data_IF_058122384489
#
_entry.id   IF_058122384489
#
_cell.length_a   1.000
_cell.length_b   1.000
_cell.length_c   1.000
_cell.angle_alpha   90.00
_cell.angle_beta   90.00
_cell.angle_gamma   90.00
#
_symmetry.space_group_name_H-M   'P 1'
#
loop_
_entity.id
_entity.type
_entity.pdbx_description
1 polymer ?
#
# COMPACT_ATOMS: atom_id res chain seq x y z
N UNK A 1 7.33 -9.03 38.56
CA UNK A 1 7.55 -7.92 38.33
C UNK A 1 8.95 -7.80 37.27
N UNK A 2 8.98 -9.64 36.68
CA UNK A 2 10.55 -8.96 35.79
C UNK A 2 9.93 -8.54 34.22
N UNK A 3 8.24 -8.72 34.05
CA UNK A 3 8.24 -8.58 32.70
C UNK A 3 8.03 -7.38 31.91
N UNK A 4 7.53 -6.41 33.29
CA UNK A 4 6.92 -5.22 32.82
C UNK A 4 9.04 -4.22 32.54
N UNK A 5 9.73 -4.66 32.41
CA UNK A 5 11.33 -4.38 32.71
C UNK A 5 11.76 -4.57 31.08
N UNK A 6 11.49 -5.42 30.50
CA UNK A 6 11.67 -5.72 29.22
C UNK A 6 11.00 -4.87 28.07
N UNK A 7 9.83 -4.36 28.33
CA UNK A 7 8.73 -3.91 27.76
C UNK A 7 9.44 -2.40 27.46
N UNK A 8 9.69 -1.54 28.74
CA UNK A 8 9.98 -0.48 29.27
C UNK A 8 11.41 -0.43 28.72
N UNK A 9 12.45 -1.37 29.02
CA UNK A 9 13.53 -1.00 28.43
C UNK A 9 13.94 -1.25 26.63
N UNK A 10 13.05 -2.20 26.06
CA UNK A 10 12.87 -1.97 24.40
C UNK A 10 12.14 -0.77 23.79
N UNK A 11 11.15 0.21 24.64
CA UNK A 11 11.33 1.04 24.25
C UNK A 11 11.73 2.11 24.50
N UNK A 12 12.66 2.70 25.67
CA UNK A 12 13.85 3.09 25.77
C UNK A 12 15.24 3.26 25.13
N UNK A 13 15.27 1.69 23.91
CA UNK A 13 16.91 1.67 23.44
C UNK A 13 16.01 1.40 22.14
N UNK A 14 14.76 1.67 22.23
CA UNK A 14 14.28 1.49 20.34
C UNK A 14 14.50 2.75 19.69
N UNK A 15 15.03 2.83 18.28
CA UNK A 15 15.41 4.14 17.38
C UNK A 15 13.36 4.55 17.11
N UNK A 16 13.49 6.10 16.77
CA UNK A 16 12.58 6.32 16.70
C UNK A 16 11.98 6.08 15.54
N UNK A 17 10.53 5.63 15.98
CA UNK A 17 9.99 4.80 14.52
C UNK A 17 9.50 5.24 13.12
N UNK A 18 9.77 6.57 13.40
CA UNK A 18 9.39 7.32 12.02
C UNK A 18 10.71 7.08 10.84
N UNK A 19 11.78 6.90 11.15
CA UNK A 19 13.07 7.18 10.19
C UNK A 19 13.31 5.44 9.96
N UNK A 20 13.09 4.34 10.46
CA UNK A 20 12.58 3.04 10.14
C UNK A 20 11.53 3.07 9.20
N UNK A 21 10.69 3.55 9.68
CA UNK A 21 9.19 3.47 8.41
C UNK A 21 9.41 4.31 7.33
N UNK A 22 9.57 5.05 7.47
CA UNK A 22 10.31 5.89 6.08
C UNK A 22 11.32 5.45 5.40
N UNK A 23 12.39 4.51 6.20
CA UNK A 23 13.25 4.24 5.22
C UNK A 23 12.83 2.60 4.45
N UNK A 24 11.94 2.23 4.97
CA UNK A 24 10.98 0.87 4.60
C UNK A 24 10.40 1.28 3.35
N UNK A 25 9.48 2.44 3.57
CA UNK A 25 8.75 3.21 2.46
C UNK A 25 9.72 3.23 1.54
N UNK A 26 10.89 3.72 1.36
CA UNK A 26 11.83 4.54 0.48
C UNK A 26 12.29 3.36 -0.24
N UNK A 27 12.58 2.19 0.26
CA UNK A 27 13.11 0.75 0.32
C UNK A 27 11.86 0.09 -0.74
N UNK A 28 11.05 0.01 -0.34
CA UNK A 28 9.94 -0.44 -1.24
C UNK A 28 9.82 0.26 -2.60
N UNK A 29 9.68 1.15 -2.51
CA UNK A 29 9.93 2.24 -3.44
C UNK A 29 10.56 2.04 -4.32
N UNK A 30 12.28 1.88 -4.12
CA UNK A 30 12.72 2.08 -4.69
C UNK A 30 12.62 0.50 -5.31
N UNK A 31 12.29 -0.47 -4.77
CA UNK A 31 12.38 -2.03 -5.42
C UNK A 31 11.28 -2.27 -5.95
N UNK A 32 10.13 -1.54 -6.20
CA UNK A 32 9.10 -1.30 -6.65
C UNK A 32 9.37 -0.78 -8.54
N UNK A 33 9.91 0.35 -8.24
CA UNK A 33 10.73 1.71 -9.67
C UNK A 33 11.67 0.58 -10.37
N UNK A 34 12.60 -0.05 -9.41
CA UNK A 34 13.30 -1.20 -10.21
C UNK A 34 12.56 -2.30 -11.16
N UNK A 35 11.61 -3.04 -10.53
CA UNK A 35 10.88 -3.70 -10.75
C UNK A 35 9.72 -3.60 -11.92
N UNK A 36 8.96 -2.44 -12.12
CA UNK A 36 8.26 -1.92 -13.25
C UNK A 36 9.42 -1.00 -14.87
N UNK A 37 9.87 -0.85 -14.32
CA UNK A 37 11.16 0.42 -14.84
C UNK A 37 10.19 1.60 -15.24
N UNK A 38 9.23 1.90 -14.14
CA UNK A 38 8.21 2.96 -14.01
C UNK A 38 8.52 3.63 -12.43
N UNK A 39 8.63 5.23 -12.67
CA UNK A 39 8.28 5.85 -11.12
C UNK A 39 7.17 5.95 -10.90
N UNK A 40 6.04 5.62 -12.00
CA UNK A 40 4.41 5.99 -12.34
C UNK A 40 3.91 5.06 -11.25
N UNK A 41 4.01 4.05 -11.51
CA UNK A 41 3.58 2.78 -10.88
C UNK A 41 4.02 2.13 -9.13
N UNK A 42 4.58 2.30 -9.01
CA UNK A 42 4.97 2.18 -7.62
C UNK A 42 4.30 3.37 -6.60
N UNK A 43 3.67 4.51 -6.70
CA UNK A 43 2.60 5.24 -6.28
C UNK A 43 1.20 4.92 -6.38
N UNK A 44 0.82 3.69 -7.48
CA UNK A 44 -0.37 3.37 -7.49
C UNK A 44 0.00 2.76 -6.01
N UNK A 45 0.82 2.05 -6.16
CA UNK A 45 0.53 0.83 -5.17
C UNK A 45 1.07 1.28 -3.42
N UNK A 46 2.01 2.26 -3.24
CA UNK A 46 2.03 2.98 -1.85
C UNK A 46 1.56 3.97 -1.60
N UNK A 47 0.23 4.30 -2.47
CA UNK A 47 -1.05 4.94 -2.17
C UNK A 47 -1.75 4.33 -1.17
N UNK A 48 -2.11 3.11 -1.30
CA UNK A 48 -2.27 2.00 -0.42
C UNK A 48 -1.92 1.93 0.80
N UNK A 49 -0.56 2.41 1.21
CA UNK A 49 0.20 1.84 2.13
C UNK A 49 -0.98 2.55 3.50
N UNK A 50 -0.75 4.08 3.75
CA UNK A 50 -1.61 4.73 4.58
C UNK A 50 -2.54 4.15 5.35
N UNK A 51 -3.56 3.58 4.29
CA UNK A 51 -4.59 3.06 5.03
C UNK A 51 -4.25 1.57 5.62
N UNK A 52 -3.96 0.44 5.33
CA UNK A 52 -3.13 -0.32 6.22
C UNK A 52 -2.62 -0.21 7.53
N UNK A 53 -1.93 1.33 7.46
CA UNK A 53 -1.41 1.81 8.80
C UNK A 53 -2.30 2.03 9.71
N UNK A 54 -3.16 2.62 9.00
CA UNK A 54 -4.85 3.46 9.50
C UNK A 54 -5.37 2.45 10.50
N UNK A 55 -6.06 1.01 9.72
CA UNK A 55 -6.26 -0.11 10.09
C UNK A 55 -5.61 -0.43 11.62
N UNK A 56 -4.14 -0.87 11.19
CA UNK A 56 -3.27 -1.07 11.99
C UNK A 56 -3.40 -0.45 13.37
N UNK A 57 -3.49 1.04 13.49
CA UNK A 57 -3.41 1.77 14.85
C UNK A 57 -5.24 1.63 14.93
N UNK A 58 -5.99 1.55 14.33
CA UNK A 58 -7.29 1.93 14.99
C UNK A 58 -7.09 0.49 16.03
N UNK A 59 -7.05 -0.41 14.84
CA UNK A 59 -6.92 -1.94 15.90
C UNK A 59 -6.33 -2.10 17.74
N UNK A 60 -5.28 -1.44 17.44
CA UNK A 60 -4.52 -1.62 18.80
C UNK A 60 -5.16 -0.17 19.58
N UNK A 61 -5.74 1.13 18.67
CA UNK A 61 -6.53 1.69 19.81
C UNK A 61 -7.91 0.92 20.45
N UNK A 62 -8.36 0.32 19.48
CA UNK A 62 -10.06 -0.20 20.04
C UNK A 62 -9.27 -1.68 21.03
N UNK A 63 -8.52 -2.22 21.15
CA UNK A 63 -7.88 -3.56 21.77
C UNK A 63 -7.22 -2.33 23.08
N UNK A 64 -6.73 -1.15 23.37
CA UNK A 64 -6.05 -0.54 24.71
C UNK A 64 -5.41 -0.70 24.70
N UNK A 65 -4.50 -1.47 23.61
CA UNK A 65 -3.11 -1.19 22.97
C UNK A 65 -2.33 0.14 23.41
N UNK A 66 -0.81 -0.02 24.04
CA UNK A 66 -0.13 1.73 23.50
C UNK A 66 0.61 1.00 22.39
N UNK A 67 1.32 2.26 21.42
CA UNK A 67 1.74 2.00 20.39
C UNK A 67 3.25 1.54 20.74
N UNK A 68 3.60 0.90 20.58
CA UNK A 68 5.17 0.11 20.78
C UNK A 68 5.95 -0.53 19.70
N UNK A 69 7.01 -1.27 20.14
CA UNK A 69 7.90 -1.34 18.71
C UNK A 69 7.45 -2.41 18.35
N UNK A 70 5.98 -3.33 18.83
CA UNK A 70 5.60 -4.62 18.06
C UNK A 70 4.77 -4.12 17.02
N UNK A 71 4.12 -3.05 17.30
CA UNK A 71 3.22 -2.48 16.35
C UNK A 71 3.91 -2.03 15.41
N UNK A 72 4.70 -1.31 15.41
CA UNK A 72 5.67 -0.74 14.51
C UNK A 72 6.46 -1.75 13.56
N UNK A 73 6.63 -2.94 14.08
CA UNK A 73 6.95 -4.41 13.32
C UNK A 73 5.88 -4.77 12.43
N UNK A 74 4.72 -5.11 13.25
CA UNK A 74 3.90 -4.97 12.59
C UNK A 74 2.82 -4.49 11.49
N UNK A 75 3.27 -3.46 11.63
CA UNK A 75 2.97 -2.16 10.35
C UNK A 75 3.79 -2.14 9.07
N UNK A 76 5.34 -2.57 9.18
CA UNK A 76 6.41 -3.30 8.24
C UNK A 76 5.92 -3.96 7.63
N UNK A 77 5.55 -5.02 7.84
CA UNK A 77 5.49 -6.57 7.88
C UNK A 77 3.58 -6.06 7.06
N UNK A 78 2.87 -5.45 7.39
CA UNK A 78 1.32 -4.95 6.62
C UNK A 78 1.89 -4.28 5.77
N UNK A 79 3.08 -3.81 5.35
CA UNK A 79 2.86 -2.83 4.42
C UNK A 79 3.38 -3.44 3.11
N UNK A 80 4.42 -4.30 3.41
CA UNK A 80 4.71 -5.40 2.77
C UNK A 80 3.81 -6.21 1.79
N UNK A 81 3.25 -6.68 3.05
CA UNK A 81 2.15 -7.55 2.38
C UNK A 81 0.72 -6.98 1.41
N UNK A 82 0.42 -5.58 1.87
CA UNK A 82 -0.68 -4.83 0.97
C UNK A 82 0.02 -4.42 0.01
N UNK A 83 1.93 -4.10 0.12
CA UNK A 83 2.20 -4.11 -1.50
C UNK A 83 2.14 -4.98 -2.32
N UNK A 84 2.29 -6.45 -1.76
CA UNK A 84 2.34 -7.74 -2.35
C UNK A 84 0.65 -7.72 -3.46
N UNK A 85 -0.17 -7.46 -3.08
CA UNK A 85 -1.59 -7.69 -3.21
C UNK A 85 -1.86 -5.91 -4.29
N UNK A 86 -1.77 -5.52 -3.91
CA UNK A 86 -1.69 -4.37 -5.01
C UNK A 86 -0.78 -4.23 -6.00
N UNK A 87 0.67 -4.87 -5.66
CA UNK A 87 1.47 -5.48 -7.45
C UNK A 87 0.33 -6.03 -8.62
N UNK A 88 0.18 -7.34 -7.81
CA UNK A 88 -0.50 -8.01 -8.76
C UNK A 88 -1.87 -7.92 -8.99
N UNK A 89 -2.55 -6.89 -8.76
CA UNK A 89 -3.66 -5.82 -9.28
C UNK A 89 -3.19 -4.83 -10.89
N UNK A 90 -2.09 -4.33 -10.13
CA UNK A 90 -1.61 -3.01 -10.94
C UNK A 90 -0.72 -3.56 -12.19
N UNK A 91 0.09 -4.98 -11.58
CA UNK A 91 0.44 -5.81 -13.29
C UNK A 91 -0.43 -6.25 -14.30
N UNK A 92 -1.77 -6.66 -13.65
CA UNK A 92 -2.44 -7.64 -14.47
C UNK A 92 -3.84 -6.43 -15.15
N UNK A 93 -3.88 -4.73 -14.59
CA UNK A 93 -3.99 -3.48 -15.20
C UNK A 93 -3.07 -3.34 -16.08
N UNK A 94 -1.97 -3.18 -15.77
CA UNK A 94 -0.87 -2.80 -17.15
C UNK A 94 -0.80 -3.72 -18.49
N UNK A 95 -0.98 -5.19 -18.29
CA UNK A 95 -1.06 -5.94 -19.38
C UNK A 95 -2.32 -6.32 -19.74
N UNK A 96 -3.38 -5.68 -19.36
CA UNK A 96 -5.00 -5.99 -19.91
C UNK A 96 -4.45 -3.99 -20.86
N UNK A 97 -4.51 -2.99 -20.03
CA UNK A 97 -3.76 -2.06 -20.92
C UNK A 97 -3.23 -2.09 -22.10
N UNK A 98 -2.04 -2.50 -22.18
CA UNK A 98 -1.45 -2.78 -22.92
C UNK A 98 -2.05 -3.75 -24.27
N UNK A 99 -2.96 -5.10 -23.99
CA UNK A 99 -3.65 -5.10 -24.82
C UNK A 99 -4.79 -4.20 -25.85
N UNK A 100 -4.44 -3.21 -25.36
CA UNK A 100 -5.53 -2.02 -26.33
C UNK A 100 -6.80 -1.76 -25.42
N UNK A 101 -7.55 -2.16 -24.18
CA UNK A 101 -8.33 -1.55 -22.87
C UNK A 101 -7.97 -0.15 -22.73
N UNK A 102 -9.30 0.87 -22.21
CA UNK A 102 -9.14 1.96 -21.23
C UNK A 102 -8.23 1.63 -20.23
N UNK A 103 -7.89 2.39 -19.60
CA UNK A 103 -7.01 2.65 -18.26
C UNK A 103 -8.14 1.95 -17.24
N UNK A 104 -9.41 2.83 -17.35
CA UNK A 104 -10.24 2.21 -16.49
C UNK A 104 -11.55 0.90 -16.50
N UNK A 105 -11.25 0.18 -18.10
CA UNK A 105 -11.10 -1.13 -18.17
C UNK A 105 -10.53 -2.04 -17.53
N UNK A 106 -9.21 -1.47 -18.06
CA UNK A 106 -8.71 -2.57 -17.46
C UNK A 106 -8.17 -2.62 -16.19
N UNK A 107 -8.53 -1.87 -15.24
CA UNK A 107 -8.32 -1.65 -13.97
C UNK A 107 -9.61 -2.35 -13.32
N UNK A 108 -10.28 -1.98 -13.84
CA UNK A 108 -11.70 -2.82 -13.14
C UNK A 108 -11.92 -4.09 -13.59
N UNK A 109 -11.27 -4.54 -14.88
CA UNK A 109 -11.24 -5.81 -15.02
C UNK A 109 -10.30 -6.87 -14.40
N UNK A 110 -8.96 -6.11 -14.00
CA UNK A 110 -7.88 -6.87 -12.66
C UNK A 110 -8.39 -6.77 -11.63
N UNK A 111 -9.03 -5.84 -10.97
CA UNK A 111 -10.00 -6.15 -9.60
C UNK A 111 -10.89 -7.31 -9.77
N UNK A 112 -11.49 -7.60 -10.51
CA UNK A 112 -12.59 -8.41 -11.04
C UNK A 112 -11.87 -9.97 -10.54
N UNK A 113 -10.84 -9.99 -11.77
CA UNK A 113 -10.45 -11.32 -11.84
C UNK A 113 -9.24 -11.67 -10.53
N UNK A 114 -8.83 -10.89 -10.13
CA UNK A 114 -7.94 -11.03 -8.94
C UNK A 114 -8.39 -10.89 -7.73
N UNK A 115 -9.81 -10.40 -7.25
CA UNK A 115 -10.98 -10.47 -6.33
C UNK A 115 -10.54 -11.74 -5.54
N UNK A 116 -10.97 -12.99 -6.05
CA UNK A 116 -11.26 -14.09 -5.74
C UNK A 116 -9.79 -14.34 -4.75
N UNK A 117 -8.43 -14.69 -5.48
CA UNK A 117 -7.23 -15.35 -5.47
C UNK A 117 -6.77 -14.46 -3.99
N UNK A 118 -7.22 -12.87 -3.81
CA UNK A 118 -6.51 -11.97 -2.97
C UNK A 118 -7.56 -12.44 -1.51
N UNK A 119 -8.89 -12.21 -1.90
CA UNK A 119 -9.56 -12.84 -0.94
C UNK A 119 -9.36 -13.74 -0.09
N UNK A 120 -9.10 -14.97 -0.57
CA UNK A 120 -8.66 -16.55 0.11
C UNK A 120 -7.34 -16.23 0.51
N UNK A 121 -6.33 -15.26 -0.23
CA UNK A 121 -5.20 -15.03 0.28
C UNK A 121 -5.09 -14.83 1.90
N UNK A 122 -5.68 -13.23 1.82
CA UNK A 122 -6.22 -11.90 3.36
C UNK A 122 -6.76 -13.14 4.28
N UNK A 123 -8.23 -13.66 4.05
CA UNK A 123 -8.52 -14.34 4.92
C UNK A 123 -7.83 -15.53 5.73
N UNK A 124 -7.24 -16.30 4.84
CA UNK A 124 -6.08 -17.55 5.37
C UNK A 124 -5.18 -16.90 6.25
N UNK A 125 -4.53 -15.70 6.11
CA UNK A 125 -3.42 -14.66 6.87
C UNK A 125 -4.62 -14.22 7.98
N UNK A 126 -5.32 -13.93 7.59
CA UNK A 126 -6.20 -13.63 8.98
C UNK A 126 -6.69 -14.39 10.11
N UNK A 127 -6.76 -15.43 9.55
CA UNK A 127 -7.27 -16.62 10.30
C UNK A 127 -5.93 -17.21 10.82
N UNK A 128 -4.49 -17.02 10.19
CA UNK A 128 -3.71 -17.43 10.86
C UNK A 128 -2.94 -16.19 11.73
N UNK A 129 -3.48 -15.07 11.64
CA UNK A 129 -3.06 -14.63 12.75
C UNK A 129 -3.86 -14.30 14.26
N UNK A 130 -5.14 -15.17 13.90
CA UNK A 130 -6.03 -15.32 15.29
C UNK A 130 -5.39 -15.76 16.05
N UNK A 131 -4.46 -16.66 16.43
CA UNK A 131 -3.99 -17.28 17.56
C UNK A 131 -2.98 -16.60 18.44
N UNK A 132 -1.89 -16.16 17.37
CA UNK A 132 -1.12 -14.48 18.06
C UNK A 132 -1.71 -13.74 18.72
N UNK A 133 -2.70 -13.37 18.35
CA UNK A 133 -4.19 -12.16 19.42
C UNK A 133 -4.42 -12.98 20.41
N UNK A 134 -4.42 -14.42 20.79
CA UNK A 134 -5.03 -15.22 21.76
C UNK A 134 -4.41 -15.69 22.33
N UNK A 135 -2.91 -15.67 22.08
CA UNK A 135 -1.50 -15.99 22.69
C UNK A 135 -1.96 -15.91 24.18
N UNK A 136 -1.38 -17.10 25.13
CA UNK A 136 -1.23 -16.90 26.70
C UNK A 136 0.44 -17.35 26.88
N UNK A 137 0.58 -16.93 28.72
CA UNK A 137 2.11 -17.19 28.82
C UNK A 137 3.11 -16.40 28.44
N UNK A 138 4.26 -16.81 28.56
CA UNK A 138 5.74 -15.84 28.64
C UNK A 138 5.99 -15.37 27.36
N UNK A 139 5.60 -13.77 27.28
CA UNK A 139 6.09 -13.19 25.59
C UNK A 139 4.09 -13.02 24.92
N UNK A 140 3.40 -13.73 25.28
CA UNK A 140 1.96 -13.11 24.76
C UNK A 140 1.69 -11.75 25.09
N UNK A 141 2.13 -10.85 25.76
CA UNK A 141 1.70 -9.76 25.31
C UNK A 141 2.31 -9.00 24.30
N UNK A 142 3.58 -9.39 23.99
CA UNK A 142 4.41 -8.96 22.62
C UNK A 142 3.42 -9.66 20.88
N UNK A 143 2.84 -10.58 21.34
CA UNK A 143 2.14 -11.47 20.37
C UNK A 143 0.87 -10.68 20.48
N UNK A 144 0.42 -10.86 21.17
CA UNK A 144 -1.48 -9.69 21.08
C UNK A 144 -0.96 -8.56 20.38
N UNK A 145 0.07 -7.76 20.78
CA UNK A 145 0.08 -6.63 20.15
C UNK A 145 0.20 -6.65 18.68
N UNK A 146 1.26 -7.50 18.51
CA UNK A 146 1.53 -8.01 16.81
C UNK A 146 0.58 -8.16 16.08
N UNK A 147 -0.25 -9.30 16.72
CA UNK A 147 -1.09 -10.40 16.36
C UNK A 147 -2.60 -9.11 16.05
N UNK A 148 -2.70 -8.40 17.01
CA UNK A 148 -3.94 -7.39 16.88
C UNK A 148 -3.86 -6.29 16.10
N UNK A 149 -2.61 -5.64 15.81
CA UNK A 149 -1.75 -4.93 14.73
C UNK A 149 -2.24 -5.39 13.43
N UNK A 150 -1.71 -6.26 13.10
CA UNK A 150 -1.33 -7.41 11.68
C UNK A 150 -3.32 -7.43 11.19
N UNK A 151 -3.81 -7.94 12.47
CA UNK A 151 -5.51 -8.53 12.14
C UNK A 151 -5.86 -7.49 11.46
N UNK A 152 -6.06 -6.21 11.93
CA UNK A 152 -6.72 -5.24 11.72
C UNK A 152 -6.22 -4.08 10.71
N UNK A 153 -5.29 -4.26 10.64
CA UNK A 153 -4.49 -3.70 8.99
C UNK A 153 -4.75 -4.68 7.97
N UNK A 154 -4.77 -5.97 8.32
CA UNK A 154 -5.04 -7.18 7.45
C UNK A 154 -6.28 -6.65 6.78
N UNK A 155 -7.32 -6.76 7.32
CA UNK A 155 -8.85 -6.57 7.62
C UNK A 155 -8.97 -5.47 6.99
N UNK A 156 -8.46 -3.89 7.18
CA UNK A 156 -8.62 -2.90 6.50
C UNK A 156 -8.05 -2.90 5.38
N UNK A 157 -7.26 -3.55 5.27
CA UNK A 157 -6.15 -3.44 3.90
C UNK A 157 -7.29 -4.23 2.78
N UNK A 158 -7.58 -5.41 2.94
CA UNK A 158 -8.86 -6.29 2.64
C UNK A 158 -9.27 -5.60 1.96
N UNK A 159 -10.63 -5.07 2.86
CA UNK A 159 -11.72 -4.44 2.61
C UNK A 159 -11.62 -3.09 2.07
N UNK A 160 -10.55 -2.28 2.20
CA UNK A 160 -11.18 -1.01 1.33
C UNK A 160 -9.43 -0.93 0.29
N UNK A 161 -8.39 -1.93 -0.05
CA UNK A 161 -7.63 -2.38 -1.03
C UNK A 161 -8.36 -2.62 -2.27
N UNK A 162 -9.03 -3.55 -2.13
CA UNK A 162 -10.34 -4.39 -3.25
C UNK A 162 -10.17 -2.97 -3.75
N UNK A 163 -10.97 -1.53 -3.33
CA UNK A 163 -11.39 -0.78 -3.70
C UNK A 163 -10.45 0.32 -4.94
N UNK A 164 -10.17 0.64 -3.63
CA UNK A 164 -8.66 1.82 -3.73
C UNK A 164 -7.55 1.11 -4.56
N UNK A 165 -7.01 0.31 -4.93
CA UNK A 165 -5.59 -0.16 -5.59
C UNK A 165 -6.30 -0.06 -7.07
N UNK A 166 -7.55 -0.29 -7.55
CA UNK A 166 -7.99 0.09 -9.16
C UNK A 166 -8.24 1.11 -9.39
N UNK A 167 -8.70 2.20 -8.43
CA UNK A 167 -9.00 3.82 -8.19
C UNK A 167 -7.17 4.42 -8.22
N UNK A 168 -6.73 4.39 -7.45
CA UNK A 168 -5.29 4.58 -7.48
C UNK A 168 -4.62 4.52 -8.96
N UNK A 169 -4.58 3.15 -9.80
CA UNK A 169 -4.22 3.11 -10.58
C UNK A 169 -4.95 3.74 -11.96
N UNK A 170 -6.11 3.84 -11.84
CA UNK A 170 -6.70 4.90 -12.75
C UNK A 170 -6.48 6.11 -12.72
N UNK A 171 -5.98 6.53 -11.42
CA UNK A 171 -6.07 7.84 -11.21
C UNK A 171 -4.28 8.31 -11.58
N UNK A 172 -3.40 7.51 -11.26
CA UNK A 172 -2.04 7.70 -11.78
C UNK A 172 -1.76 8.03 -13.16
N UNK A 173 -2.28 6.82 -13.78
CA UNK A 173 -2.57 6.62 -14.99
C UNK A 173 -2.94 7.41 -15.78
N UNK A 174 -3.98 8.17 -15.41
CA UNK A 174 -5.00 9.01 -16.06
C UNK A 174 -4.42 10.52 -16.01
N UNK A 175 -3.77 10.63 -14.90
CA UNK A 175 -2.81 11.87 -14.49
C UNK A 175 -1.61 11.92 -15.57
N UNK A 176 -0.87 11.09 -16.48
CA UNK A 176 0.18 10.62 -16.42
C UNK A 176 -0.35 11.09 -18.59
N UNK A 177 -1.64 11.05 -18.87
CA UNK A 177 -2.14 10.93 -19.98
C UNK A 177 -2.12 12.29 -20.33
N UNK A 178 -3.09 13.23 -19.10
CA UNK A 178 -3.20 14.58 -19.45
C UNK A 178 -2.14 15.66 -19.61
N UNK A 179 -1.04 15.03 -19.11
CA UNK A 179 0.74 15.74 -18.84
C UNK A 179 0.62 15.32 -20.54
N UNK A 180 0.47 14.40 -20.70
CA UNK A 180 1.25 13.87 -22.27
C UNK A 180 0.32 14.71 -23.58
N UNK A 181 -1.27 14.62 -23.00
CA UNK A 181 -1.68 15.61 -24.23
C UNK A 181 -1.70 16.77 -24.23
N UNK A 182 -1.03 18.00 -22.75
CA UNK A 182 -0.95 18.95 -22.49
C UNK A 182 0.51 19.34 -23.56
N UNK A 183 1.39 18.51 -23.68
CA UNK A 183 2.54 18.63 -24.01
C UNK A 183 2.59 18.63 -25.58
N UNK A 184 2.00 18.05 -26.16
CA UNK A 184 1.56 17.60 -27.30
C UNK A 184 0.76 18.62 -28.17
N UNK A 185 0.10 19.93 -27.66
CA UNK A 185 -0.32 20.76 -28.63
C UNK A 185 0.72 21.87 -28.63
N UNK A 186 1.32 21.84 -30.23
CA UNK A 186 2.08 23.01 -30.75
C UNK A 186 1.42 24.00 -30.32
N UNK A 187 2.40 25.14 -30.06
CA UNK A 187 2.21 26.23 -29.38
C UNK A 187 1.27 27.36 -31.25
N UNK A 188 0.27 27.14 -30.79
CA UNK A 188 -0.53 28.19 -32.00
C UNK A 188 0.06 29.12 -32.42
N UNK A 189 0.98 29.56 -32.72
CA UNK A 189 1.94 30.84 -33.15
C UNK A 189 2.79 30.46 -33.85
N UNK A 190 2.29 31.24 -35.32
CA UNK A 190 3.57 31.65 -36.15
C UNK A 190 2.80 31.15 -37.63
N UNK A 191 1.66 31.12 -37.70
CA UNK A 191 1.75 30.94 -39.22
C UNK A 191 0.32 31.88 -39.96
N UNK A 192 0.37 33.21 -39.69
CA UNK A 192 -0.74 34.49 -39.47
C UNK A 192 -0.09 35.55 -39.66
N UNK A 193 0.99 35.28 -40.23
CA UNK A 193 1.78 36.88 -40.30
C UNK A 193 2.62 37.18 -41.93
N UNK A 194 1.88 36.36 -42.81
CA UNK A 194 2.32 36.26 -44.23
C UNK A 194 1.89 36.37 -45.26
N UNK A 195 0.36 36.45 -45.42
CA UNK A 195 -0.66 36.60 -46.32
C UNK A 195 -1.40 38.54 -46.52
N UNK A 196 -0.82 39.05 -46.67
CA UNK A 196 -0.92 40.79 -46.62
C UNK A 196 0.16 41.64 -47.16
N UNK A 197 0.43 41.19 -48.21
CA UNK A 197 1.37 41.95 -49.16
C UNK A 197 1.95 41.09 -50.87
N UNK A 198 0.63 41.82 -51.42
CA UNK A 198 1.14 42.26 -52.88
C UNK A 198 -0.69 42.59 -53.12
#
# INVERSE_FOLDING_TARGET
>A
GFAFNQMSYQEKVAPPAGPTLVLAIVFVFLLLAAQYESWRLPWAVLLGSPLVALGSFFGVWLMGYDNNVYVQIGNIMLIGLAAKNAILIVEFAKAKHEEGKSVEEAALESARLRFRPILMTAFAFILGVVPLMLASGAGAGAQNVMGTAVFFGMLVATMLGVFLIPGNFAFVEGLGRKRSADAAVPPATAADSQEGKH
#
